data_IF_095016587033
#
_entry.id   IF_095016587033
#
_cell.length_a   1.000
_cell.length_b   1.000
_cell.length_c   1.000
_cell.angle_alpha   90.00
_cell.angle_beta   90.00
_cell.angle_gamma   90.00
#
_symmetry.space_group_name_H-M   'P 1'
#
loop_
_entity.id
_entity.type
_entity.pdbx_description
1 polymer ?
#
# COMPACT_ATOMS: atom_id res chain seq x y z
N UNK A 1 -5.29 0.99 -14.65
CA UNK A 1 -5.70 0.63 -12.81
C UNK A 1 -3.90 0.12 -12.19
N UNK A 2 -3.52 0.83 -11.49
CA UNK A 2 -2.43 0.36 -10.79
C UNK A 2 -2.46 -0.45 -9.33
N UNK A 3 -0.86 -1.21 -9.07
CA UNK A 3 -1.48 -1.53 -8.06
C UNK A 3 -0.55 -0.99 -6.76
N UNK A 4 -1.56 -0.92 -5.11
CA UNK A 4 -0.75 -0.21 -4.46
C UNK A 4 -0.72 -0.86 -3.75
N UNK A 5 0.46 -0.95 -2.49
CA UNK A 5 0.30 -1.68 -1.57
C UNK A 5 0.17 -0.85 0.13
N UNK A 6 -0.32 -1.66 1.05
CA UNK A 6 -0.81 -0.38 2.17
C UNK A 6 0.08 -1.31 3.25
N UNK A 7 0.85 0.04 3.86
CA UNK A 7 2.23 -0.18 4.98
C UNK A 7 1.87 -0.17 6.12
N UNK A 8 2.24 -0.86 7.17
CA UNK A 8 1.93 -0.69 8.49
C UNK A 8 2.67 -1.36 9.72
N UNK A 9 3.53 -0.30 10.01
CA UNK A 9 5.04 -1.15 11.14
C UNK A 9 5.89 -1.58 9.83
N UNK A 10 5.92 -1.07 8.76
CA UNK A 10 6.82 -1.43 7.70
C UNK A 10 6.88 -2.67 7.08
N UNK A 11 5.35 -3.20 7.16
CA UNK A 11 4.94 -4.60 6.68
C UNK A 11 3.35 -4.53 5.92
N UNK A 12 3.74 -5.28 5.12
CA UNK A 12 2.85 -4.86 3.72
C UNK A 12 1.24 -5.61 4.52
N UNK A 13 0.21 -4.74 4.93
CA UNK A 13 -0.91 -5.50 5.60
C UNK A 13 -1.93 -5.94 3.90
N UNK A 14 -1.76 -5.14 3.00
CA UNK A 14 -3.07 -5.44 1.81
C UNK A 14 -2.25 -4.83 1.00
N UNK A 15 -3.14 -5.03 -0.30
CA UNK A 15 -2.72 -5.03 -1.81
C UNK A 15 -3.87 -4.72 -2.56
N UNK A 16 -4.25 -3.32 -2.95
CA UNK A 16 -5.43 -2.86 -3.73
C UNK A 16 -5.01 -2.54 -5.25
N UNK A 17 -5.86 -2.55 -5.70
CA UNK A 17 -5.88 -2.17 -7.05
C UNK A 17 -6.80 -0.32 -6.80
N UNK A 18 -6.18 0.49 -7.85
CA UNK A 18 -6.28 1.71 -7.22
C UNK A 18 -6.20 2.48 -8.48
N UNK A 19 -6.99 3.54 -9.54
CA UNK A 19 -6.70 4.71 -10.49
C UNK A 19 -5.61 5.76 -9.67
N UNK A 20 -5.37 6.04 -8.60
CA UNK A 20 -4.89 6.62 -7.85
C UNK A 20 -5.63 8.36 -8.28
N UNK A 21 -6.90 8.33 -8.49
CA UNK A 21 -7.65 9.70 -8.31
C UNK A 21 -8.54 9.75 -7.49
N UNK A 22 -9.32 8.35 -7.51
CA UNK A 22 -10.61 8.60 -6.55
C UNK A 22 -10.55 8.77 -5.27
N UNK A 23 -11.11 9.32 -4.60
CA UNK A 23 -11.62 9.23 -3.43
C UNK A 23 -11.00 8.34 -2.52
N UNK A 24 -10.20 7.90 -2.02
CA UNK A 24 -9.76 6.99 -1.72
C UNK A 24 -8.87 7.45 -0.32
N UNK A 25 -8.89 6.94 1.27
CA UNK A 25 -7.79 7.12 1.94
C UNK A 25 -7.20 5.91 2.35
N UNK A 26 -6.19 5.64 2.72
CA UNK A 26 -5.41 4.61 3.44
C UNK A 26 -6.40 4.72 4.73
N UNK A 27 -6.06 3.69 5.87
CA UNK A 27 -6.37 3.77 7.03
C UNK A 27 -5.59 4.43 8.01
N UNK A 28 -5.90 4.88 8.91
CA UNK A 28 -4.67 5.80 9.99
C UNK A 28 -3.77 5.14 10.09
N UNK A 29 -2.69 5.77 9.98
CA UNK A 29 -1.29 4.61 10.69
C UNK A 29 -0.37 4.13 9.66
N UNK A 30 -1.32 3.97 8.32
CA UNK A 30 -0.93 3.50 7.51
C UNK A 30 -0.09 4.35 6.01
N UNK A 31 0.77 3.56 5.18
CA UNK A 31 1.64 4.39 3.87
C UNK A 31 0.68 3.60 2.82
N UNK A 32 0.44 4.07 1.95
CA UNK A 32 0.35 3.88 0.16
C UNK A 32 1.63 3.59 -0.45
N UNK A 33 2.12 2.86 -0.88
CA UNK A 33 3.18 2.99 -2.17
C UNK A 33 2.85 2.06 -3.38
N UNK A 34 2.98 2.90 -4.34
CA UNK A 34 2.72 1.83 -5.83
C UNK A 34 3.53 0.97 -6.10
N UNK A 35 3.14 -0.28 -6.12
CA UNK A 35 3.88 -1.04 -6.37
C UNK A 35 3.93 -2.60 -7.12
N UNK A 36 4.08 -2.87 -8.08
CA UNK A 36 3.86 -4.51 -9.00
C UNK A 36 4.35 -5.81 -8.20
N UNK A 37 5.27 -5.38 -7.03
CA UNK A 37 5.96 -6.18 -6.95
C UNK A 37 5.53 -7.07 -5.10
N UNK A 38 4.89 -6.33 -4.20
CA UNK A 38 5.21 -6.21 -3.07
C UNK A 38 3.73 -6.94 -2.61
N UNK A 39 3.61 -7.96 -2.01
CA UNK A 39 2.92 -9.03 -1.32
C UNK A 39 2.48 -8.68 -0.01
N UNK A 40 0.63 -9.01 -0.07
CA UNK A 40 0.37 -8.99 1.53
C UNK A 40 1.58 -9.71 2.40
N UNK A 41 1.88 -9.15 3.51
CA UNK A 41 2.93 -10.28 4.31
C UNK A 41 4.19 -9.47 4.00
N UNK A 42 4.46 -8.95 3.03
CA UNK A 42 6.42 -8.43 2.70
C UNK A 42 6.43 -7.24 3.78
N UNK A 43 7.73 -7.39 4.01
CA UNK A 43 8.45 -6.32 4.73
C UNK A 43 8.52 -5.10 3.77
N UNK A 44 8.64 -3.93 3.96
CA UNK A 44 9.16 -2.56 3.62
C UNK A 44 9.66 -1.49 4.77
N UNK A 45 10.73 -1.13 4.32
CA UNK A 45 11.13 -0.06 4.81
C UNK A 45 10.38 1.01 4.16
N UNK A 46 10.13 2.01 5.19
CA UNK A 46 9.63 3.21 4.92
C UNK A 46 10.89 4.27 5.55
N UNK A 47 11.41 5.31 4.35
CA UNK A 47 12.37 5.88 5.13
C UNK A 47 12.30 7.25 4.24
#
# INVERSE_FOLDING_TARGET
MKRYAIIQDNIVISVIIWDGKSEWKSPQGTHVVQSDTLNTGDSYSIE
#
